data_IF_676268168313
#
_entry.id   IF_676268168313
#
_cell.length_a   1.000
_cell.length_b   1.000
_cell.length_c   1.000
_cell.angle_alpha   90.00
_cell.angle_beta   90.00
_cell.angle_gamma   90.00
#
_symmetry.space_group_name_H-M   'P 1'
#
loop_
_entity.id
_entity.type
_entity.pdbx_description
1 polymer ?
#
# COMPACT_ATOMS: atom_id res chain seq x y z
N UNK A 1 -16.34 8.87 21.00
CA UNK A 1 -16.07 7.61 20.43
C UNK A 1 -16.87 7.44 18.90
N UNK A 2 -18.07 7.41 18.79
CA UNK A 2 -18.42 7.27 17.28
C UNK A 2 -17.78 8.61 16.42
N UNK A 3 -17.83 9.52 16.49
CA UNK A 3 -16.99 10.50 15.56
C UNK A 3 -15.57 9.91 15.26
N UNK A 4 -15.27 9.62 16.42
CA UNK A 4 -13.19 8.72 15.90
C UNK A 4 -13.47 7.49 14.94
N UNK A 5 -14.50 7.09 15.68
CA UNK A 5 -14.36 5.81 14.62
C UNK A 5 -14.68 6.08 13.30
N UNK A 6 -15.94 6.63 13.10
CA UNK A 6 -15.61 7.15 11.52
C UNK A 6 -14.87 7.93 10.76
N UNK A 7 -14.14 8.94 11.86
CA UNK A 7 -13.13 9.31 11.22
C UNK A 7 -11.92 8.17 10.79
N UNK A 8 -11.42 7.65 11.94
CA UNK A 8 -10.70 6.93 11.90
C UNK A 8 -10.55 5.45 10.46
N UNK A 9 -12.04 5.10 10.29
CA UNK A 9 -12.53 4.47 9.15
C UNK A 9 -12.53 5.03 8.15
N UNK A 10 -11.91 6.65 7.79
CA UNK A 10 -11.71 7.06 6.66
C UNK A 10 -9.98 6.91 6.49
N UNK A 11 -9.49 7.15 7.61
CA UNK A 11 -8.20 6.98 7.61
C UNK A 11 -7.21 5.78 7.21
N UNK A 12 -8.51 4.85 7.28
CA UNK A 12 -7.96 3.19 6.84
C UNK A 12 -8.83 3.07 5.58
N UNK A 13 -9.44 3.56 5.03
CA UNK A 13 -9.69 3.55 3.54
C UNK A 13 -8.61 4.03 2.82
N UNK A 14 -8.17 5.37 3.17
CA UNK A 14 -7.09 6.41 2.96
C UNK A 14 -5.60 5.49 3.16
N UNK A 15 -5.53 4.74 3.50
CA UNK A 15 -4.22 3.98 3.46
C UNK A 15 -4.49 2.63 2.75
N UNK A 16 -5.63 2.43 2.39
CA UNK A 16 -5.74 1.52 1.21
C UNK A 16 -5.61 2.21 -0.28
N UNK A 17 -5.28 3.30 -0.07
CA UNK A 17 -4.77 3.61 -1.72
C UNK A 17 -3.91 3.37 -1.83
N UNK A 18 -2.52 3.65 -0.65
CA UNK A 18 -1.09 2.74 -0.90
C UNK A 18 -0.67 2.04 -0.43
N UNK A 19 -1.74 0.78 -0.69
CA UNK A 19 -1.49 -0.36 -0.31
C UNK A 19 -0.19 -1.57 -0.90
N UNK A 20 0.94 -1.93 -0.13
CA UNK A 20 1.42 -2.39 -0.61
C UNK A 20 2.94 -1.43 -1.29
N UNK A 21 2.67 -0.39 -1.20
CA UNK A 21 3.25 0.76 -1.80
C UNK A 21 4.69 1.09 -1.14
N UNK A 22 4.41 0.98 0.13
CA UNK A 22 5.46 0.89 1.02
C UNK A 22 6.57 -0.20 1.94
N UNK A 23 5.65 -1.26 1.03
CA UNK A 23 6.28 -2.42 1.61
C UNK A 23 8.03 -2.54 2.37
N UNK A 24 8.59 -3.54 2.67
CA UNK A 24 9.02 -3.39 4.49
C UNK A 24 8.67 -2.74 5.37
N UNK A 25 7.48 -1.56 5.22
CA UNK A 25 6.84 -0.69 6.12
C UNK A 25 5.45 -1.04 5.96
N UNK A 26 4.38 -0.95 7.23
CA UNK A 26 2.70 -0.84 6.70
C UNK A 26 2.47 0.05 5.97
N UNK A 27 1.40 0.01 5.22
CA UNK A 27 0.54 1.39 5.01
C UNK A 27 -0.39 1.52 5.99
N UNK A 28 -0.23 2.78 6.44
CA UNK A 28 -0.39 3.56 8.19
C UNK A 28 -0.97 4.74 7.44
N UNK A 29 -2.29 5.56 8.06
CA UNK A 29 -2.53 6.96 7.87
C UNK A 29 -2.98 7.25 9.36
N UNK A 30 -2.42 8.98 8.94
CA UNK A 30 -3.06 9.51 10.79
C UNK A 30 -3.30 10.46 10.19
N UNK A 31 -4.41 11.01 10.84
CA UNK A 31 -5.42 12.09 11.13
C UNK A 31 -4.61 13.08 12.33
N UNK A 32 -4.92 14.59 12.08
CA UNK A 32 -5.23 15.24 13.06
C UNK A 32 -6.44 16.36 13.08
N UNK A 33 -7.03 16.23 14.41
CA UNK A 33 -7.99 16.84 14.36
C UNK A 33 -7.46 18.33 15.58
N UNK A 34 -8.37 19.32 15.12
CA UNK A 34 -8.38 20.37 16.91
C UNK A 34 -9.12 20.39 17.34
N UNK A 35 -9.17 20.95 18.13
CA UNK A 35 -10.20 21.24 19.79
C UNK A 35 -11.59 21.33 19.04
N UNK A 36 -12.27 21.58 18.10
CA UNK A 36 -13.25 21.72 17.91
C UNK A 36 -13.85 20.36 16.46
N UNK A 37 -12.68 19.36 16.27
CA UNK A 37 -12.66 18.20 15.91
C UNK A 37 -12.97 18.61 14.45
N UNK A 38 -12.38 19.70 13.95
CA UNK A 38 -11.64 20.20 12.37
C UNK A 38 -10.71 19.21 12.11
N UNK A 39 -10.84 18.68 10.81
CA UNK A 39 -9.61 18.02 10.06
C UNK A 39 -8.52 18.63 10.11
N UNK A 40 -7.32 19.12 10.64
CA UNK A 40 -6.31 20.08 10.38
C UNK A 40 -5.67 19.07 9.22
N UNK A 41 -5.35 18.25 9.16
CA UNK A 41 -4.28 16.92 8.34
C UNK A 41 -5.33 15.46 8.16
N UNK A 42 -4.79 14.92 6.82
CA UNK A 42 -4.81 13.64 7.14
C UNK A 42 -3.33 13.05 5.72
N UNK A 43 -2.60 12.37 6.40
CA UNK A 43 -1.49 11.94 5.71
C UNK A 43 -1.45 10.19 5.49
N UNK A 44 -1.04 9.76 4.87
CA UNK A 44 -0.27 8.82 4.81
C UNK A 44 1.19 7.88 4.26
N UNK A 45 1.63 7.12 4.71
CA UNK A 45 3.22 6.77 4.61
C UNK A 45 2.82 5.86 3.38
N UNK A 46 3.91 6.56 2.32
CA UNK A 46 3.58 6.32 1.32
C UNK A 46 4.62 5.49 0.47
N UNK A 47 5.65 5.91 0.78
CA UNK A 47 6.64 4.63 0.65
C UNK A 47 7.98 4.57 1.77
N UNK A 48 8.77 3.80 1.23
CA UNK A 48 9.40 2.87 2.61
C UNK A 48 10.43 4.40 2.39
N UNK A 49 11.69 4.48 4.29
CA UNK A 49 12.34 5.38 3.89
C UNK A 49 12.23 6.84 3.78
N UNK A 50 10.80 6.89 3.73
CA UNK A 50 9.89 8.62 3.73
C UNK A 50 9.69 8.31 5.05
N UNK A 51 9.16 9.75 5.41
CA UNK A 51 8.52 10.00 7.06
C UNK A 51 7.31 9.46 7.27
N UNK A 52 7.00 9.05 8.50
CA UNK A 52 5.62 7.98 8.78
C UNK A 52 4.53 9.00 8.78
N UNK A 53 3.40 8.38 8.83
CA UNK A 53 2.16 9.18 8.53
C UNK A 53 2.02 9.81 10.38
N UNK A 54 2.46 9.60 11.02
CA UNK A 54 2.27 11.14 12.40
C UNK A 54 3.35 11.89 12.05
N UNK A 55 4.45 11.93 11.62
CA UNK A 55 5.61 12.70 11.28
C UNK A 55 4.84 13.45 10.37
N UNK A 56 4.08 13.36 9.52
CA UNK A 56 3.30 13.81 8.01
C UNK A 56 2.14 14.54 8.08
N UNK A 57 1.54 13.92 9.02
CA UNK A 57 0.36 14.77 9.73
C UNK A 57 0.45 16.29 10.55
N UNK A 58 1.68 15.63 11.37
CA UNK A 58 1.98 16.62 12.19
C UNK A 58 2.54 17.85 11.60
N UNK A 59 3.39 17.38 10.71
CA UNK A 59 4.00 18.54 9.47
C UNK A 59 2.99 19.14 8.98
N UNK A 60 1.82 18.99 8.45
CA UNK A 60 0.52 18.99 7.83
C UNK A 60 -0.19 19.79 8.48
N UNK A 61 -0.36 19.60 9.83
CA UNK A 61 -0.85 20.34 10.74
C UNK A 61 -0.93 21.72 11.58
N UNK A 62 0.57 21.62 11.50
CA UNK A 62 1.59 22.71 12.17
C UNK A 62 1.81 23.48 11.04
N UNK A 63 1.56 23.41 9.51
CA UNK A 63 1.79 24.49 8.41
C UNK A 63 -0.07 25.39 8.99
N UNK A 64 -0.79 25.06 9.62
CA UNK A 64 -2.10 25.65 9.68
C UNK A 64 -2.07 26.45 11.02
N UNK A 65 -1.64 25.14 12.34
CA UNK A 65 -1.56 25.88 13.53
C UNK A 65 -0.71 26.87 13.35
N UNK A 66 0.35 26.95 13.29
CA UNK A 66 1.32 28.20 12.99
C UNK A 66 1.99 28.56 11.97
N UNK A 67 1.12 29.66 10.94
CA UNK A 67 1.65 29.80 9.63
C UNK A 67 2.98 30.31 9.25
N UNK A 68 3.47 30.61 10.39
CA UNK A 68 5.08 31.48 10.32
C UNK A 68 5.82 30.30 10.16
N UNK A 69 5.53 29.08 10.28
CA UNK A 69 6.77 28.10 10.23
C UNK A 69 6.20 27.23 8.71
N UNK A 70 5.45 27.44 8.10
CA UNK A 70 5.03 26.94 6.63
C UNK A 70 5.94 26.65 5.47
N UNK A 71 6.71 28.03 5.76
CA UNK A 71 7.96 28.05 4.46
C UNK A 71 8.74 26.88 5.12
N UNK A 72 9.39 26.52 6.12
CA UNK A 72 10.02 25.91 6.41
C UNK A 72 10.12 24.66 6.50
N UNK A 73 8.71 24.28 6.86
CA UNK A 73 8.29 22.60 7.22
C UNK A 73 7.97 22.54 5.47
N UNK A 74 7.65 23.14 4.63
CA UNK A 74 7.33 22.48 3.23
C UNK A 74 8.95 22.07 2.34
N UNK A 75 10.14 22.99 3.40
CA UNK A 75 11.75 22.19 2.58
C UNK A 75 11.83 20.93 3.39
N UNK A 76 11.09 20.35 4.02
CA UNK A 76 11.71 19.07 4.85
C UNK A 76 10.89 18.10 5.00
N UNK A 77 12.14 17.45 4.08
CA UNK A 77 11.62 16.09 3.73
C UNK A 77 11.77 14.75 4.32
N UNK A 78 13.51 15.06 4.30
CA UNK A 78 14.31 14.00 5.69
C UNK A 78 13.70 13.55 7.19
N UNK A 79 13.18 12.30 6.95
CA UNK A 79 12.62 12.13 8.26
C UNK A 79 13.20 12.37 9.48
N UNK A 80 14.21 12.75 9.71
CA UNK A 80 15.03 12.69 11.08
C UNK A 80 15.27 14.40 11.26
N UNK A 81 15.15 15.01 10.54
CA UNK A 81 15.41 16.72 10.44
C UNK A 81 13.76 17.23 10.65
N UNK A 82 12.72 16.74 9.46
CA UNK A 82 11.74 16.89 9.78
C UNK A 82 10.76 16.39 11.61
N UNK A 83 11.20 15.55 12.24
CA UNK A 83 11.11 15.08 13.18
C UNK A 83 11.61 15.74 14.55
N UNK A 84 12.57 16.27 14.27
CA UNK A 84 13.50 16.98 15.25
C UNK A 84 13.21 18.80 15.13
N UNK A 85 12.66 18.93 13.48
CA UNK A 85 12.14 20.34 13.66
C UNK A 85 10.70 20.54 14.52
N UNK A 86 9.92 19.21 14.61
CA UNK A 86 8.58 19.27 14.84
C UNK A 86 8.60 19.18 16.21
N UNK A 87 9.90 18.49 16.79
CA UNK A 87 9.99 18.72 18.53
C UNK A 87 10.36 20.02 19.30
N UNK A 88 10.99 20.64 18.57
CA UNK A 88 11.45 22.01 18.79
C UNK A 88 10.72 23.10 18.93
N UNK A 89 10.21 23.10 17.64
CA UNK A 89 9.09 24.25 16.84
C UNK A 89 7.96 24.19 17.13
N UNK A 90 6.92 22.95 18.05
CA UNK A 90 5.77 22.65 17.96
C UNK A 90 4.93 23.88 18.73
N UNK A 91 6.03 24.74 19.96
CA UNK A 91 5.70 25.90 20.87
C UNK A 91 3.75 25.04 21.26
N UNK A 92 3.73 24.03 22.04
CA UNK A 92 2.05 23.20 22.39
C UNK A 92 1.02 23.50 21.41
N UNK A 93 1.13 23.55 20.05
CA UNK A 93 0.34 23.76 19.71
C UNK A 93 -0.52 22.70 19.11
N UNK A 94 -0.28 21.42 19.63
CA UNK A 94 -1.00 20.26 19.91
C UNK A 94 -1.88 19.69 20.87
N UNK A 95 -1.54 20.77 22.17
CA UNK A 95 -2.33 20.31 23.39
C UNK A 95 -3.53 19.96 23.37
N UNK A 96 -4.45 20.61 22.64
CA UNK A 96 -5.47 20.14 22.34
C UNK A 96 -6.07 19.61 21.61
N UNK A 97 -5.37 18.87 20.26
CA UNK A 97 -5.53 18.15 19.23
C UNK A 97 -5.92 16.79 19.55
N UNK A 98 -6.34 15.87 18.63
CA UNK A 98 -6.84 14.54 18.87
C UNK A 98 -5.98 14.15 17.66
N UNK A 99 -4.90 12.94 17.66
CA UNK A 99 -4.55 12.25 16.41
C UNK A 99 -5.30 10.75 16.60
N UNK A 100 -5.81 10.08 15.16
CA UNK A 100 -6.48 8.97 14.68
C UNK A 100 -5.15 8.24 13.55
N UNK A 101 -4.60 7.46 14.44
CA UNK A 101 -4.10 6.60 14.10
C UNK A 101 -4.11 4.75 13.43
N UNK A 102 -4.10 4.89 12.50
CA UNK A 102 -4.57 3.50 12.10
C UNK A 102 -3.62 2.07 12.56
N UNK A 103 -2.50 2.27 13.12
CA UNK A 103 -1.38 1.38 13.74
C UNK A 103 -1.08 2.01 14.98
N UNK A 104 -0.67 1.64 15.73
CA UNK A 104 0.07 1.90 17.24
C UNK A 104 1.14 2.30 16.88
N UNK A 105 1.91 4.01 17.60
CA UNK A 105 2.61 4.64 17.22
C UNK A 105 4.22 3.59 17.20
N UNK A 106 4.97 3.57 16.35
CA UNK A 106 6.54 2.68 16.40
C UNK A 106 7.31 3.65 17.68
N UNK A 107 7.89 2.64 18.62
CA UNK A 107 8.78 2.66 19.85
C UNK A 107 9.74 2.39 19.54
N UNK A 108 10.09 1.92 18.65
CA UNK A 108 11.87 1.92 18.25
C UNK A 108 12.38 2.58 17.40
N UNK A 109 14.06 3.05 17.45
CA UNK A 109 14.68 3.66 16.89
C UNK A 109 15.03 2.86 15.25
N UNK A 110 14.73 2.90 14.60
CA UNK A 110 15.14 2.51 12.94
C UNK A 110 15.72 3.27 11.86
N UNK A 111 15.81 3.38 10.66
CA UNK A 111 15.92 4.41 9.92
C UNK A 111 15.07 5.27 9.83
N UNK A 112 14.14 5.41 10.79
CA UNK A 112 13.30 7.11 11.16
C UNK A 112 13.39 7.48 12.41
N UNK A 113 13.48 8.17 13.24
CA UNK A 113 13.06 8.34 15.11
C UNK A 113 11.63 7.49 15.10
N UNK A 114 11.34 7.43 16.29
CA UNK A 114 10.22 6.70 16.79
C UNK A 114 8.93 7.87 16.81
N UNK A 115 7.55 6.96 16.40
CA UNK A 115 6.98 8.59 16.41
C UNK A 115 6.00 7.96 17.76
N UNK A 116 6.33 7.48 18.63
CA UNK A 116 5.79 7.05 20.30
C UNK A 116 6.41 8.45 20.72
N UNK A 117 7.61 8.88 20.29
CA UNK A 117 8.91 10.11 21.46
C UNK A 117 8.00 11.15 20.53
N UNK A 118 7.63 11.42 19.08
CA UNK A 118 7.23 12.41 18.62
C UNK A 118 5.97 12.95 19.42
N UNK A 119 5.42 11.70 19.62
CA UNK A 119 3.57 12.50 19.88
C UNK A 119 3.69 12.68 21.41
N UNK A 120 4.83 11.81 22.17
CA UNK A 120 4.94 12.40 23.99
C UNK A 120 5.44 13.72 23.85
N UNK A 121 6.62 14.20 23.14
CA UNK A 121 6.84 15.67 23.24
C UNK A 121 5.96 16.38 22.41
N UNK A 122 4.91 16.17 21.81
CA UNK A 122 3.72 16.92 20.85
C UNK A 122 2.88 17.32 21.98
N UNK A 123 2.71 16.01 23.22
CA UNK A 123 1.85 16.12 23.98
C UNK A 123 0.31 16.41 23.51
N UNK A 124 -0.31 15.74 22.19
CA UNK A 124 -1.65 15.78 22.59
C UNK A 124 -2.55 15.89 23.34
N UNK A 125 -3.90 15.90 23.00
CA UNK A 125 -4.86 15.75 24.02
C UNK A 125 -5.22 14.28 24.10
N UNK A 126 -5.33 13.51 22.83
CA UNK A 126 -5.82 12.25 22.78
C UNK A 126 -5.14 11.82 21.52
N UNK A 127 -4.46 10.60 21.58
CA UNK A 127 -4.50 9.80 20.28
C UNK A 127 -4.96 8.04 20.02
N UNK A 128 -6.02 8.04 19.33
CA UNK A 128 -7.05 6.72 18.99
C UNK A 128 -6.32 5.89 17.75
N UNK A 129 -6.07 5.32 18.40
CA UNK A 129 -5.18 4.35 17.39
C UNK A 129 -6.57 2.85 16.81
N UNK A 130 -6.20 2.40 15.54
CA UNK A 130 -7.19 1.09 15.06
C UNK A 130 -6.79 0.05 16.14
N UNK A 131 -5.17 -0.43 16.06
CA UNK A 131 -4.65 -1.51 16.20
C UNK A 131 -3.45 -1.65 16.75
N UNK A 132 -3.11 -2.12 18.04
CA UNK A 132 -1.87 -2.59 18.06
C UNK A 132 -0.83 -2.92 17.36
N UNK A 133 0.33 -2.59 17.77
CA UNK A 133 2.02 -3.60 16.60
C UNK A 133 1.88 -4.50 17.33
N UNK A 134 2.59 -5.68 16.68
CA UNK A 134 3.29 -6.83 16.97
C UNK A 134 4.06 -6.91 18.30
N UNK A 135 3.73 -7.93 19.30
CA UNK A 135 4.54 -8.32 20.39
C UNK A 135 6.49 -7.16 20.46
N UNK A 136 6.80 -7.63 19.35
CA UNK A 136 8.06 -7.28 18.86
C UNK A 136 8.35 -6.02 18.58
N UNK A 137 7.27 -5.24 18.35
CA UNK A 137 7.66 -3.84 18.26
C UNK A 137 6.82 -2.66 19.21
N UNK A 138 5.96 -3.57 19.81
CA UNK A 138 5.16 -2.81 20.91
C UNK A 138 5.40 -1.84 21.48
N UNK A 139 5.06 -1.12 22.42
CA UNK A 139 4.96 0.18 23.01
C UNK A 139 4.79 1.47 23.01
N UNK A 140 4.68 1.76 21.84
CA UNK A 140 4.37 3.19 21.77
C UNK A 140 3.14 3.48 22.37
N UNK A 141 1.88 2.71 23.11
CA UNK A 141 1.14 3.25 23.38
C UNK A 141 1.09 2.70 24.77
N UNK A 142 1.91 2.13 25.78
CA UNK A 142 2.32 1.94 26.79
C UNK A 142 3.58 3.60 27.14
N UNK A 143 4.20 3.72 26.45
CA UNK A 143 4.83 5.36 26.42
C UNK A 143 3.91 6.34 26.52
N UNK A 144 3.03 6.58 25.92
CA UNK A 144 2.14 7.73 25.75
C UNK A 144 1.46 7.49 27.02
N UNK A 145 0.94 6.47 27.57
CA UNK A 145 0.08 6.52 28.37
C UNK A 145 1.39 7.19 30.04
N UNK A 146 1.95 6.50 29.84
CA UNK A 146 3.31 7.23 30.79
C UNK A 146 3.67 8.46 30.86
N UNK A 147 3.32 8.94 29.26
CA UNK A 147 4.13 10.46 29.61
C UNK A 147 2.32 11.21 29.72
N UNK A 148 1.56 10.45 29.95
CA UNK A 148 0.19 11.16 30.41
C UNK A 148 -0.63 11.71 29.44
N UNK A 149 -0.56 11.40 28.18
CA UNK A 149 -1.22 11.51 27.31
C UNK A 149 -2.65 10.44 26.87
N UNK A 150 -3.66 10.71 26.92
CA UNK A 150 -4.89 9.68 26.72
C UNK A 150 -4.70 8.98 25.49
N UNK A 151 -4.19 7.63 25.48
CA UNK A 151 -4.31 6.74 23.99
C UNK A 151 -5.16 5.51 24.51
N UNK A 152 -5.74 5.74 23.62
CA UNK A 152 -6.89 4.56 23.41
C UNK A 152 -7.16 3.31 22.05
N UNK A 153 -7.41 2.55 22.19
CA UNK A 153 -7.64 1.56 21.55
C UNK A 153 -9.33 1.42 20.44
N UNK A 154 -9.17 1.99 19.44
CA UNK A 154 -10.95 1.67 18.53
C UNK A 154 -10.90 0.12 18.16
N UNK A 155 -11.71 -0.73 19.12
CA UNK A 155 -11.70 -2.05 19.06
C UNK A 155 -12.86 -2.46 18.16
N UNK A 156 -13.67 -1.60 17.62
CA UNK A 156 -14.67 -2.23 16.80
C UNK A 156 -14.07 -1.93 15.27
N UNK A 157 -12.65 -1.20 15.51
CA UNK A 157 -11.81 -1.26 14.18
C UNK A 157 -11.33 -2.29 13.85
N UNK A 158 -10.56 -2.47 14.63
CA UNK A 158 -9.28 -3.39 15.04
C UNK A 158 -9.10 -4.55 13.77
N UNK A 159 -10.50 -5.38 13.71
CA UNK A 159 -10.16 -6.41 12.54
C UNK A 159 -10.31 -5.71 10.84
N UNK A 160 -10.71 -4.67 10.84
CA UNK A 160 -10.55 -3.90 9.14
C UNK A 160 -8.64 -3.21 9.52
N UNK A 161 -8.35 -2.60 10.51
CA UNK A 161 -6.62 -2.86 10.77
C UNK A 161 -5.80 -3.63 10.28
N UNK A 162 -6.39 -4.89 11.11
CA UNK A 162 -5.47 -5.98 10.48
C UNK A 162 -5.28 -6.90 9.25
N UNK A 163 -6.89 -6.23 8.81
CA UNK A 163 -6.77 -7.01 7.20
C UNK A 163 -6.00 -5.77 6.45
N UNK A 164 -6.19 -4.31 6.58
CA UNK A 164 -4.68 -2.99 6.03
C UNK A 164 -3.85 -3.86 6.31
N UNK A 165 -3.34 -4.19 7.25
CA UNK A 165 -2.01 -4.89 7.67
C UNK A 165 -1.51 -6.29 7.14
N UNK A 166 -2.20 -6.82 6.75
CA UNK A 166 -1.88 -8.55 6.30
C UNK A 166 -0.62 -9.01 5.27
N UNK A 167 -0.58 -7.61 4.03
CA UNK A 167 0.20 -7.91 3.43
C UNK A 167 1.74 -7.16 3.75
N UNK A 168 1.80 -6.65 5.58
CA UNK A 168 2.69 -6.32 5.76
C UNK A 168 3.36 -7.36 6.55
N UNK A 169 2.37 -8.14 7.51
CA UNK A 169 2.51 -9.34 8.37
C UNK A 169 3.03 -10.57 7.33
N UNK A 170 2.64 -10.80 6.59
CA UNK A 170 3.07 -11.68 5.54
C UNK A 170 4.84 -11.48 5.20
N UNK A 171 4.83 -9.90 4.85
CA UNK A 171 5.93 -10.01 4.51
C UNK A 171 7.09 -9.90 5.48
N UNK A 172 7.12 -9.70 6.71
CA UNK A 172 7.72 -9.62 7.84
C UNK A 172 7.84 -10.71 8.10
N UNK A 173 6.66 -11.82 8.19
CA UNK A 173 6.54 -13.83 8.60
C UNK A 173 7.65 -13.88 7.76
N UNK A 174 7.07 -13.83 6.03
CA UNK A 174 7.86 -15.07 5.00
C UNK A 174 8.70 -14.62 5.07
N UNK A 175 9.51 -13.00 4.65
CA UNK A 175 10.24 -12.39 3.89
C UNK A 175 9.98 -12.28 2.30
N UNK A 176 8.93 -12.24 2.09
CA UNK A 176 8.35 -12.16 0.74
C UNK A 176 7.07 -11.75 1.08
N UNK A 177 6.08 -11.21 -0.05
CA UNK A 177 5.07 -10.99 -0.64
C UNK A 177 4.41 -10.86 -1.81
N UNK A 178 3.84 -12.02 -2.90
CA UNK A 178 3.27 -12.34 -3.54
C UNK A 178 1.70 -11.73 -3.94
N UNK A 179 1.54 -10.60 -4.77
CA UNK A 179 0.31 -10.27 -5.08
C UNK A 179 0.23 -10.59 -6.43
N UNK A 180 -1.16 -11.12 -6.89
CA UNK A 180 -1.77 -11.37 -8.21
C UNK A 180 -2.37 -10.35 -8.36
N UNK A 181 -2.42 -9.81 -9.87
CA UNK A 181 -3.19 -8.58 -9.74
C UNK A 181 -3.55 -9.59 -11.84
N UNK A 182 -5.22 -9.04 -11.28
CA UNK A 182 -6.20 -9.14 -12.92
C UNK A 182 -7.62 -8.06 -13.13
N UNK A 183 -7.13 -8.21 -14.26
CA UNK A 183 -8.12 -7.33 -14.74
C UNK A 183 -9.82 -8.03 -15.65
N UNK A 184 -10.96 -7.58 -15.13
CA UNK A 184 -11.79 -8.80 -15.78
C UNK A 184 -13.02 -7.30 -16.05
N UNK A 185 -13.88 -7.49 -16.72
CA UNK A 185 -15.10 -6.65 -17.06
C UNK A 185 -16.33 -7.48 -16.24
N UNK A 186 -17.51 -7.15 -16.36
CA UNK A 186 -18.43 -7.53 -15.26
C UNK A 186 -19.28 -9.04 -15.80
N UNK A 187 -19.00 -9.17 -17.07
CA UNK A 187 -19.34 -10.79 -17.54
C UNK A 187 -17.90 -11.64 -17.35
N UNK A 188 -16.94 -11.07 -16.63
CA UNK A 188 -15.73 -11.82 -16.54
C UNK A 188 -14.51 -11.63 -17.61
N UNK A 189 -14.70 -11.38 -18.83
CA UNK A 189 -14.12 -11.50 -19.90
C UNK A 189 -12.43 -10.33 -19.32
N UNK A 190 -11.41 -10.96 -19.50
CA UNK A 190 -10.19 -10.74 -19.30
C UNK A 190 -9.14 -10.33 -20.36
N UNK A 191 -9.96 -10.79 -21.64
CA UNK A 191 -8.74 -11.20 -22.75
C UNK A 191 -8.95 -10.19 -24.13
N UNK A 192 -10.31 -9.27 -24.32
CA UNK A 192 -10.03 -8.98 -25.29
C UNK A 192 -10.22 -7.36 -25.01
N UNK A 193 -8.93 -6.48 -25.80
CA UNK A 193 -8.57 -5.33 -25.53
C UNK A 193 -8.16 -4.48 -24.14
N UNK A 194 -8.14 -3.43 -23.93
CA UNK A 194 -7.52 -2.82 -22.60
C UNK A 194 -8.85 -2.65 -22.25
N UNK A 195 -9.17 -3.36 -20.97
CA UNK A 195 -9.98 -3.32 -19.40
C UNK A 195 -10.16 -1.69 -18.63
N UNK A 196 -8.90 -1.42 -18.28
CA UNK A 196 -8.40 -0.77 -17.22
C UNK A 196 -8.67 0.79 -17.74
N UNK A 197 -8.94 1.68 -16.92
CA UNK A 197 -8.79 3.27 -16.69
C UNK A 197 -7.57 3.86 -16.61
N UNK A 198 -7.83 5.29 -16.52
CA UNK A 198 -6.42 5.84 -16.43
C UNK A 198 -5.98 5.65 -14.96
N UNK A 199 -6.32 5.95 -13.95
CA UNK A 199 -6.33 5.73 -12.86
C UNK A 199 -6.09 4.60 -12.34
N UNK A 200 -6.63 3.44 -12.86
CA UNK A 200 -6.28 2.39 -12.33
C UNK A 200 -4.35 2.02 -13.86
N UNK A 201 -4.56 2.37 -14.15
CA UNK A 201 -3.28 2.27 -14.46
C UNK A 201 -2.07 2.70 -13.85
N UNK A 202 -2.26 3.46 -13.94
CA UNK A 202 -1.22 4.59 -12.54
C UNK A 202 -1.55 3.77 -11.56
N UNK A 203 -2.12 3.30 -10.71
CA UNK A 203 -2.15 2.69 -9.45
C UNK A 203 -1.25 1.31 -9.86
N UNK A 204 -1.90 0.32 -11.07
CA UNK A 204 -0.45 -0.79 -11.56
C UNK A 204 0.56 -0.02 -11.65
N UNK A 205 0.98 0.97 -12.26
CA UNK A 205 2.52 1.36 -12.26
C UNK A 205 2.85 1.84 -11.22
N UNK A 206 2.11 2.26 -10.11
CA UNK A 206 2.81 2.64 -8.84
C UNK A 206 3.37 1.00 -8.30
N UNK A 207 2.71 -0.08 -8.05
CA UNK A 207 3.08 -1.21 -7.74
C UNK A 207 4.21 -1.26 -8.38
N UNK A 208 4.54 -1.57 -9.87
CA UNK A 208 5.47 -1.79 -10.38
C UNK A 208 6.91 -1.01 -10.40
N UNK A 209 6.52 -0.05 -9.92
CA UNK A 209 7.86 0.72 -9.69
C UNK A 209 8.17 0.92 -8.28
N UNK A 210 7.43 0.07 -7.42
CA UNK A 210 7.85 -0.41 -6.07
C UNK A 210 7.95 -1.61 -6.17
N UNK A 211 7.63 -2.93 -7.06
CA UNK A 211 7.60 -4.46 -6.54
C UNK A 211 9.26 -4.83 -6.86
N UNK A 212 10.00 -5.63 -6.70
CA UNK A 212 11.11 -6.30 -6.50
C UNK A 212 11.25 -7.00 -8.14
N UNK A 213 9.97 -7.26 -8.45
CA UNK A 213 9.96 -8.04 -9.30
C UNK A 213 8.60 -8.61 -10.08
N UNK A 214 8.41 -8.31 -11.40
CA UNK A 214 7.14 -8.65 -11.98
C UNK A 214 6.99 -9.96 -12.78
N UNK A 215 5.92 -10.57 -12.46
CA UNK A 215 5.86 -11.83 -13.14
C UNK A 215 4.65 -11.69 -13.91
N UNK A 216 5.07 -12.49 -15.13
CA UNK A 216 4.22 -12.54 -16.65
C UNK A 216 4.43 -13.40 -17.26
N UNK A 217 3.06 -14.39 -17.96
CA UNK A 217 3.36 -15.12 -18.78
C UNK A 217 4.02 -15.09 -20.03
N UNK A 218 4.69 -16.38 -20.56
CA UNK A 218 5.27 -15.62 -22.07
C UNK A 218 4.04 -15.22 -23.26
N UNK A 219 2.83 -15.86 -23.10
CA UNK A 219 1.87 -15.75 -23.96
C UNK A 219 1.61 -13.87 -23.78
N UNK A 220 1.40 -13.38 -22.30
CA UNK A 220 1.10 -11.46 -22.25
C UNK A 220 2.20 -11.63 -23.07
N UNK A 221 3.45 -11.87 -23.35
CA UNK A 221 4.50 -11.08 -24.36
C UNK A 221 4.57 -11.06 -25.69
N UNK A 222 3.90 -12.43 -26.41
CA UNK A 222 3.67 -13.09 -27.36
C UNK A 222 2.45 -12.08 -28.28
N UNK A 223 1.53 -11.78 -27.54
CA UNK A 223 0.28 -11.38 -28.14
C UNK A 223 -0.03 -9.66 -27.61
N UNK A 224 0.52 -9.32 -26.88
CA UNK A 224 0.66 -7.63 -25.90
C UNK A 224 1.82 -6.89 -26.62
N UNK A 225 3.24 -7.70 -26.88
CA UNK A 225 4.63 -7.00 -27.06
C UNK A 225 4.49 -5.74 -25.92
N UNK A 226 3.97 -6.41 -24.35
CA UNK A 226 4.34 -4.92 -23.41
C UNK A 226 5.52 -4.45 -23.08
N UNK A 227 5.82 -3.63 -22.71
CA UNK A 227 6.97 -3.01 -22.58
C UNK A 227 7.40 -3.38 -20.73
N UNK A 228 6.22 -3.26 -20.31
CA UNK A 228 6.37 -3.35 -18.68
C UNK A 228 7.05 -2.96 -17.88
N UNK A 229 6.93 -1.76 -18.31
CA UNK A 229 8.09 -0.71 -17.12
C UNK A 229 6.71 -0.13 -16.13
N UNK A 230 7.32 0.83 -15.52
CA UNK A 230 6.67 2.24 -14.69
C UNK A 230 6.13 3.55 -14.67
N UNK A 231 6.31 3.97 -16.58
CA UNK A 231 6.31 4.96 -17.12
C UNK A 231 4.88 5.97 -16.56
N UNK A 232 4.09 5.45 -16.04
CA UNK A 232 2.69 6.12 -15.50
C UNK A 232 2.23 5.76 -14.09
N UNK A 233 3.62 6.18 -13.51
CA UNK A 233 3.77 5.74 -12.00
C UNK A 233 3.32 7.21 -11.51
N UNK A 234 2.65 8.05 -10.12
CA UNK A 234 3.25 8.82 -9.29
C UNK A 234 4.74 9.33 -9.63
N UNK A 235 5.18 10.44 -10.00
CA UNK A 235 6.57 10.94 -9.89
C UNK A 235 7.22 10.65 -8.39
N UNK A 236 6.35 10.67 -7.59
CA UNK A 236 6.99 10.64 -6.36
C UNK A 236 7.65 8.92 -6.05
N UNK A 237 6.96 7.94 -6.97
CA UNK A 237 8.22 6.73 -7.09
C UNK A 237 9.17 6.15 -7.97
N UNK A 238 9.39 7.69 -8.52
CA UNK A 238 10.71 7.98 -9.43
C UNK A 238 10.39 7.20 -11.03
N UNK A 239 9.73 6.27 -11.12
CA UNK A 239 9.71 5.66 -12.36
C UNK A 239 10.62 4.60 -12.42
N UNK A 240 11.19 3.75 -11.28
CA UNK A 240 11.98 2.65 -11.47
C UNK A 240 11.02 1.34 -12.26
N UNK A 241 12.18 0.45 -12.92
CA UNK A 241 11.73 -0.76 -13.40
C UNK A 241 12.00 -1.13 -13.02
N UNK A 242 10.94 -2.34 -12.55
CA UNK A 242 10.77 -3.94 -12.24
C UNK A 242 11.65 -4.94 -12.49
N UNK A 243 12.33 -5.48 -12.19
CA UNK A 243 12.64 -6.72 -12.68
C UNK A 243 11.61 -7.86 -13.16
N UNK A 244 11.72 -8.23 -14.22
CA UNK A 244 10.39 -9.36 -14.91
C UNK A 244 11.31 -10.60 -14.70
N UNK A 245 10.26 -11.23 -14.66
CA UNK A 245 10.62 -12.82 -13.89
C UNK A 245 8.96 -13.29 -15.73
N UNK A 246 9.67 -14.00 -16.73
CA UNK A 246 8.81 -14.35 -17.94
C UNK A 246 8.08 -15.78 -17.50
N UNK A 247 7.11 -16.48 -17.17
CA UNK A 247 6.74 -17.96 -17.04
C UNK A 247 6.40 -18.35 -19.01
N UNK A 248 7.12 -19.10 -19.20
CA UNK A 248 7.05 -19.38 -20.40
C UNK A 248 7.85 -21.03 -20.73
N UNK A 249 6.72 -22.04 -21.36
CA UNK A 249 7.16 -23.04 -22.15
C UNK A 249 7.94 -22.87 -23.59
N UNK A 250 7.51 -22.05 -24.08
CA UNK A 250 8.02 -21.61 -25.33
C UNK A 250 9.12 -20.41 -25.24
N UNK A 251 9.72 -20.55 -26.50
CA UNK A 251 10.92 -18.98 -26.83
C UNK A 251 10.25 -17.57 -26.99
N UNK A 252 10.85 -16.85 -25.98
CA UNK A 252 10.61 -15.24 -26.08
C UNK A 252 11.43 -14.75 -27.56
N UNK A 253 11.03 -13.96 -28.29
CA UNK A 253 11.41 -13.00 -28.93
C UNK A 253 12.39 -12.33 -28.42
N UNK A 254 14.27 -12.40 -28.74
CA UNK A 254 14.60 -11.29 -28.37
C UNK A 254 14.52 -9.75 -28.40
N UNK A 255 14.11 -9.51 -29.61
CA UNK A 255 13.45 -8.15 -30.03
C UNK A 255 12.34 -7.69 -29.28
N UNK A 256 11.38 -8.61 -28.68
CA UNK A 256 10.07 -8.30 -27.70
C UNK A 256 10.52 -6.91 -26.80
N UNK A 257 9.29 -6.10 -26.90
CA UNK A 257 9.62 -4.52 -25.87
C UNK A 257 10.12 -5.11 -24.55
N UNK A 258 9.91 -5.51 -23.95
CA UNK A 258 9.96 -6.70 -22.78
C UNK A 258 11.78 -6.06 -22.10
N UNK A 259 12.38 -6.55 -23.39
CA UNK A 259 13.86 -6.07 -23.50
C UNK A 259 14.07 -4.82 -23.73
N UNK A 260 14.01 -3.95 -24.08
CA UNK A 260 14.18 -2.13 -24.40
C UNK A 260 14.13 -1.61 -23.14
N UNK A 261 13.42 -1.64 -22.20
CA UNK A 261 13.38 -1.11 -20.48
C UNK A 261 14.59 -1.09 -19.96
N UNK A 262 15.40 -0.14 -20.11
CA UNK A 262 16.74 0.03 -19.17
C UNK A 262 16.86 -0.70 -17.43
N UNK A 263 17.70 -0.73 -17.04
CA UNK A 263 18.21 -0.44 -15.86
C UNK A 263 17.31 -1.95 -14.81
N UNK A 264 16.74 -3.07 -15.75
CA UNK A 264 16.21 -4.18 -15.20
C UNK A 264 17.06 -5.49 -16.00
N UNK A 265 16.54 -6.12 -14.85
CA UNK A 265 17.10 -8.11 -15.28
C UNK A 265 15.56 -8.73 -16.25
N UNK A 266 15.43 -9.18 -17.10
CA UNK A 266 14.76 -9.98 -17.57
C UNK A 266 15.01 -11.50 -18.22
N UNK A 267 14.44 -12.07 -17.20
CA UNK A 267 14.53 -13.77 -17.00
C UNK A 267 13.61 -14.47 -17.64
N UNK A 268 13.37 -15.40 -18.23
CA UNK A 268 12.43 -16.41 -19.02
C UNK A 268 12.94 -18.20 -17.77
N UNK A 269 11.39 -18.22 -17.25
CA UNK A 269 11.20 -19.33 -16.57
C UNK A 269 10.66 -20.31 -16.86
N UNK A 270 11.00 -21.69 -17.58
CA UNK A 270 9.98 -22.85 -17.61
C UNK A 270 9.07 -23.31 -16.72
N UNK A 271 9.40 -23.50 -15.55
CA UNK A 271 8.72 -24.22 -14.77
C UNK A 271 8.16 -23.36 -13.27
N UNK A 272 6.83 -23.28 -12.93
CA UNK A 272 6.57 -22.10 -12.13
C UNK A 272 7.33 -22.15 -10.43
N UNK A 273 8.21 -23.64 -10.08
CA UNK A 273 8.68 -23.59 -9.08
C UNK A 273 10.16 -22.92 -9.16
N UNK A 274 11.05 -22.59 -10.48
CA UNK A 274 11.98 -21.72 -10.47
C UNK A 274 11.73 -20.22 -10.25
N UNK A 275 10.61 -19.52 -10.10
CA UNK A 275 10.17 -18.65 -10.44
C UNK A 275 10.91 -17.54 -9.10
N UNK A 276 11.21 -16.52 -9.47
CA UNK A 276 11.85 -15.51 -7.76
C UNK A 276 11.10 -15.23 -6.85
N UNK A 277 9.85 -16.50 -6.37
CA UNK A 277 8.31 -15.89 -5.59
C UNK A 277 9.11 -16.03 -4.12
N UNK A 278 9.96 -16.33 -3.69
CA UNK A 278 10.74 -16.83 -2.30
C UNK A 278 11.05 -15.47 -1.28
N UNK A 279 11.30 -14.51 -2.29
CA UNK A 279 11.76 -13.05 -1.50
C UNK A 279 11.38 -11.65 -1.90
N UNK A 280 11.00 -11.27 -1.50
CA UNK A 280 10.32 -9.52 -1.98
C UNK A 280 9.01 -9.41 -2.02
N UNK A 281 8.66 -8.11 -2.61
CA UNK A 281 7.51 -7.57 -3.06
C UNK A 281 7.53 -8.33 -4.71
N UNK A 282 6.68 -9.66 -4.89
CA UNK A 282 6.63 -9.87 -6.34
C UNK A 282 5.47 -9.39 -6.62
N UNK A 283 5.13 -8.76 -7.85
CA UNK A 283 3.69 -8.51 -8.80
C UNK A 283 3.78 -9.24 -10.03
N UNK A 284 2.32 -9.66 -9.66
CA UNK A 284 2.22 -10.88 -10.29
C UNK A 284 0.90 -10.41 -11.45
N UNK A 285 1.20 -10.11 -12.92
CA UNK A 285 0.05 -9.81 -14.03
C UNK A 285 -0.36 -10.80 -14.79
N UNK A 286 -1.55 -11.23 -14.97
CA UNK A 286 -1.98 -12.08 -15.74
C UNK A 286 -3.30 -12.47 -15.84
N UNK A 287 -3.73 -13.82 -16.44
CA UNK A 287 -5.09 -13.88 -16.74
C UNK A 287 -5.38 -15.14 -15.64
N UNK A 288 -6.28 -16.07 -15.63
CA UNK A 288 -7.23 -16.70 -14.90
C UNK A 288 -6.06 -18.22 -15.17
N UNK A 289 -5.59 -18.33 -16.27
CA UNK A 289 -4.75 -19.58 -16.60
C UNK A 289 -3.01 -19.57 -15.57
N UNK A 290 -2.56 -17.82 -15.59
CA UNK A 290 -1.18 -17.87 -14.72
C UNK A 290 -1.38 -18.21 -13.43
N UNK A 291 -2.74 -17.50 -12.65
CA UNK A 291 -3.40 -17.36 -11.60
C UNK A 291 -3.62 -18.70 -11.22
N UNK A 292 -3.91 -19.91 -12.23
CA UNK A 292 -4.09 -21.36 -11.66
C UNK A 292 -2.71 -22.25 -11.39
N UNK A 293 -1.92 -21.94 -12.28
CA UNK A 293 -0.53 -22.10 -12.37
C UNK A 293 0.36 -21.40 -11.18
N UNK A 294 0.26 -20.27 -10.41
CA UNK A 294 0.96 -20.02 -9.66
C UNK A 294 -0.17 -19.42 -7.62
N UNK A 295 -0.95 -19.80 -7.71
CA UNK A 295 -2.02 -20.20 -6.84
C UNK A 295 -1.90 -20.08 -5.19
N UNK A 296 -1.07 -21.45 -5.38
CA UNK A 296 -0.47 -21.82 -3.68
C UNK A 296 1.02 -20.93 -3.55
N UNK A 297 1.53 -20.32 -4.82
CA UNK A 297 2.35 -19.51 -4.24
C UNK A 297 2.05 -17.26 -4.39
N UNK A 298 0.52 -17.49 -4.55
CA UNK A 298 -0.35 -16.20 -4.67
C UNK A 298 -0.84 -15.96 -2.95
N UNK A 299 -0.24 -14.87 -2.75
CA UNK A 299 -0.30 -14.53 -0.99
C UNK A 299 -2.09 -13.94 -0.89
N UNK A 300 -1.98 -12.95 -2.18
CA UNK A 300 -3.58 -11.98 -1.88
C UNK A 300 -3.57 -11.94 -3.93
N UNK A 301 -4.89 -11.79 -4.05
CA UNK A 301 -5.87 -11.53 -5.28
C UNK A 301 -5.92 -10.25 -5.28
N UNK A 302 -5.54 -8.77 -6.31
CA UNK A 302 -6.10 -7.73 -6.66
C UNK A 302 -6.88 -7.81 -7.75
N UNK A 303 -7.96 -7.90 -7.41
CA UNK A 303 -9.11 -7.78 -8.86
C UNK A 303 -9.56 -6.29 -9.21
N UNK A 304 -9.30 -6.26 -10.27
CA UNK A 304 -9.73 -5.14 -11.07
C UNK A 304 -10.99 -5.47 -12.17
N UNK A 305 -12.29 -4.78 -11.35
CA UNK A 305 -13.73 -5.19 -12.14
C UNK A 305 -14.12 -4.20 -12.64
N UNK A 306 -13.62 -4.09 -14.01
CA UNK A 306 -14.48 -2.89 -14.72
C UNK A 306 -15.99 -2.79 -15.01
N UNK A 307 -16.72 -1.87 -14.40
CA UNK A 307 -17.97 -1.57 -15.56
C UNK A 307 -18.41 -1.55 -16.51
N UNK A 308 -18.07 -2.67 -17.46
CA UNK A 308 -18.36 -2.88 -18.85
C UNK A 308 -18.82 -3.93 -18.99
N UNK A 309 -19.12 -4.48 -20.28
CA UNK A 309 -19.15 -5.80 -20.66
C UNK A 309 -19.53 -5.77 -22.03
N UNK A 310 -18.85 -6.85 -23.04
CA UNK A 310 -18.49 -7.12 -24.27
C UNK A 310 -20.13 -7.73 -24.60
N UNK A 311 -20.37 -7.15 -26.17
CA UNK A 311 -21.38 -8.06 -26.59
C UNK A 311 -21.34 -9.47 -26.97
N UNK A 312 -20.18 -9.74 -27.24
CA UNK A 312 -20.15 -10.99 -27.70
C UNK A 312 -19.48 -12.28 -27.18
N UNK A 313 -20.10 -12.90 -27.29
CA UNK A 313 -19.72 -14.57 -26.40
C UNK A 313 -18.24 -14.51 -25.78
N UNK A 314 -18.03 -14.59 -24.69
CA UNK A 314 -16.66 -15.10 -24.20
C UNK A 314 -16.63 -16.19 -23.78
N UNK A 315 -15.45 -17.12 -23.74
CA UNK A 315 -14.96 -18.31 -23.05
C UNK A 315 -14.43 -17.75 -21.70
N UNK A 316 -15.57 -18.19 -20.75
CA UNK A 316 -14.98 -17.85 -19.24
C UNK A 316 -14.23 -19.29 -19.39
N UNK A 317 -13.52 -18.58 -18.30
CA UNK A 317 -12.10 -19.59 -17.61
C UNK A 317 -12.79 -20.74 -16.59
N UNK A 318 -12.94 -22.03 -16.85
CA UNK A 318 -13.26 -22.57 -15.72
C UNK A 318 -11.68 -22.61 -14.72
N UNK A 319 -11.65 -22.73 -13.62
CA UNK A 319 -10.47 -23.13 -12.34
C UNK A 319 -10.83 -24.63 -12.46
N UNK A 320 -9.56 -25.57 -12.30
CA UNK A 320 -9.52 -26.73 -12.32
C UNK A 320 -10.00 -26.85 -10.41
N UNK A 321 -10.04 -26.05 -10.15
CA UNK A 321 -10.21 -26.04 -8.62
C UNK A 321 -10.82 -25.20 -8.33
N UNK A 322 -12.15 -24.91 -7.23
CA UNK A 322 -12.70 -23.66 -6.85
C UNK A 322 -11.58 -23.17 -5.76
N UNK A 323 -12.16 -21.73 -6.35
CA UNK A 323 -11.08 -20.34 -5.54
C UNK A 323 -12.24 -20.43 -4.48
N UNK A 324 -11.64 -19.78 -3.72
CA UNK A 324 -12.63 -19.06 -2.45
C UNK A 324 -11.79 -18.32 -1.79
N UNK A 325 -11.65 -16.85 -1.33
CA UNK A 325 -10.68 -16.16 -0.83
C UNK A 325 -11.98 -15.09 -0.20
N UNK A 326 -11.16 -14.46 0.98
CA UNK A 326 -11.83 -13.49 2.04
C UNK A 326 -11.25 -12.00 1.39
N UNK A 327 -12.90 -11.45 1.15
CA UNK A 327 -12.95 -10.03 0.59
C UNK A 327 -12.13 -9.35 2.14
N UNK A 328 -10.79 -8.54 1.50
CA UNK A 328 -9.76 -7.53 2.62
C UNK A 328 -10.88 -6.48 2.79
N UNK A 329 -11.15 -5.85 1.34
CA UNK A 329 -11.28 -4.54 0.87
C UNK A 329 -11.67 -4.33 -0.22
N UNK A 330 -12.59 -3.04 -0.47
CA UNK A 330 -12.93 -2.77 -2.00
C UNK A 330 -12.79 -1.48 -1.86
N UNK A 331 -12.29 -0.60 -3.15
CA UNK A 331 -12.11 0.50 -3.09
C UNK A 331 -12.94 0.81 -4.93
N UNK A 332 -13.16 2.16 -4.91
CA UNK A 332 -13.82 2.55 -6.51
C UNK A 332 -12.86 3.19 -6.95
N UNK A 333 -12.39 3.19 -8.07
CA UNK A 333 -11.53 3.53 -8.86
C UNK A 333 -11.98 4.15 -10.37
N UNK A 334 -12.87 5.30 -10.54
CA UNK A 334 -13.90 5.62 -11.65
C UNK A 334 -14.62 4.80 -11.69
N UNK A 335 -14.08 4.11 -13.06
CA UNK A 335 -15.01 2.85 -13.63
C UNK A 335 -15.17 1.60 -13.27
N UNK A 336 -14.53 1.13 -12.76
CA UNK A 336 -13.60 -0.19 -11.75
C UNK A 336 -13.68 -0.27 -10.05
N UNK A 337 -14.17 -0.87 -9.49
CA UNK A 337 -13.80 -1.65 -8.12
C UNK A 337 -12.62 -2.48 -8.21
N UNK A 338 -11.66 -2.11 -7.44
CA UNK A 338 -10.50 -2.94 -6.68
C UNK A 338 -10.63 -3.64 -5.46
N UNK A 339 -10.69 -5.17 -5.61
CA UNK A 339 -10.97 -5.75 -4.64
C UNK A 339 -9.84 -6.34 -4.22
N UNK A 340 -9.38 -6.35 -2.99
CA UNK A 340 -8.45 -6.74 -2.29
C UNK A 340 -9.03 -8.06 -1.47
N UNK A 341 -8.01 -8.96 -1.83
CA UNK A 341 -8.84 -11.00 -1.70
C UNK A 341 -7.56 -11.25 -0.76
N UNK A 342 -7.77 -12.17 -0.07
CA UNK A 342 -6.81 -13.03 0.97
C UNK A 342 -6.94 -14.30 0.23
N UNK A 343 -5.85 -14.70 -0.34
CA UNK A 343 -5.74 -16.47 -0.86
C UNK A 343 -5.90 -17.53 0.50
N UNK A 344 -6.73 -17.65 0.78
CA UNK A 344 -6.92 -18.91 2.05
C UNK A 344 -6.99 -20.55 1.41
#
# INVERSE_FOLDING_TARGET
MKLYESLLEICLNKAWEYQTLALENPSVACMVLDKNHEILSLEVHKKAKTPHAEVLAAQSALKILRPSLKSDLEKLEDPKILSGFLKTHHNNAFKDCVFLITLEPCNSYGKTPACSELLEILNPKRVVIATEENEAKKGGLARLKKAHVEAIICQSLENKAKDLLLPFRIMEKKGRFNLFKLALRMNGDYKHGKITGQKSAIFTHNQRATCDTLIVSGKTIRTDDPLLDARFCDGFYHNKNPNVAILSKHSINPHSRVFSAPNRLVNTFYDPKDLPLNKGFNFIEGGWELFESLRDKTDMLLLHAHASVIGESFNAFALKTPFKGRLLHAQILENEALLWIENS
#
